data_IF_902239659696
#
_entry.id   IF_902239659696
#
_cell.length_a   1.000
_cell.length_b   1.000
_cell.length_c   1.000
_cell.angle_alpha   90.00
_cell.angle_beta   90.00
_cell.angle_gamma   90.00
#
_symmetry.space_group_name_H-M   'P 1'
#
loop_
_entity.id
_entity.type
_entity.pdbx_description
1 polymer ?
#
# COMPACT_ATOMS: atom_id res chain seq x y z
N UNK A 1 -17.64 -12.64 -6.91
CA UNK A 1 -17.76 -10.79 -6.84
C UNK A 1 -18.95 -10.72 -6.15
N UNK A 2 -20.01 -11.57 -6.30
CA UNK A 2 -21.28 -11.42 -5.31
C UNK A 2 -20.99 -10.53 -3.85
N UNK A 3 -20.41 -11.71 -3.00
CA UNK A 3 -19.76 -11.74 -2.04
C UNK A 3 -19.19 -10.35 -1.79
N UNK A 4 -18.43 -10.11 -2.36
CA UNK A 4 -17.09 -8.78 -2.26
C UNK A 4 -18.08 -7.41 -2.64
N UNK A 5 -19.18 -7.27 -3.42
CA UNK A 5 -19.87 -6.20 -3.67
C UNK A 5 -21.05 -6.48 -2.32
N UNK A 6 -20.80 -7.21 -1.79
CA UNK A 6 -22.34 -6.85 -0.51
C UNK A 6 -21.41 -6.57 0.59
N UNK A 7 -20.16 -7.13 0.86
CA UNK A 7 -18.98 -6.92 1.90
C UNK A 7 -18.95 -5.17 1.65
N UNK A 8 -18.76 -4.64 0.41
CA UNK A 8 -18.39 -3.27 -0.08
C UNK A 8 -19.62 -2.51 0.76
N UNK A 9 -20.96 -2.93 -0.45
CA UNK A 9 -21.93 -2.00 0.32
C UNK A 9 -22.66 -1.80 1.94
N UNK A 10 -22.45 -2.92 2.44
CA UNK A 10 -22.44 -3.23 3.81
C UNK A 10 -21.41 -2.21 4.60
N UNK A 11 -20.58 -2.02 3.90
CA UNK A 11 -18.96 -0.74 4.94
C UNK A 11 -19.93 0.30 4.80
N UNK A 12 -20.84 0.90 4.16
CA UNK A 12 -21.22 2.09 3.64
C UNK A 12 -22.53 2.76 4.65
N UNK A 13 -23.13 1.13 5.24
CA UNK A 13 -24.71 1.31 5.59
C UNK A 13 -23.85 2.72 6.85
N UNK A 14 -25.19 3.25 7.73
CA UNK A 14 -25.05 4.44 9.13
C UNK A 14 -24.51 4.10 9.66
N UNK A 15 -24.76 2.65 10.37
CA UNK A 15 -24.50 1.90 11.51
C UNK A 15 -23.64 0.82 11.35
N UNK A 16 -22.16 1.30 10.30
CA UNK A 16 -21.33 0.17 9.89
C UNK A 16 -20.14 0.93 11.18
N UNK A 17 -19.53 -0.84 11.40
CA UNK A 17 -18.56 -0.21 12.04
C UNK A 17 -17.22 0.79 11.91
N UNK A 18 -17.31 1.57 10.40
CA UNK A 18 -16.52 2.41 9.42
C UNK A 18 -17.19 3.40 10.34
N UNK A 19 -18.33 3.91 10.06
CA UNK A 19 -18.55 5.13 10.77
C UNK A 19 -18.35 5.04 12.09
N UNK A 20 -18.70 4.32 12.82
CA UNK A 20 -18.51 4.26 14.46
C UNK A 20 -17.35 4.46 15.05
N UNK A 21 -16.63 4.08 14.25
CA UNK A 21 -15.14 4.25 14.69
C UNK A 21 -14.15 4.97 14.26
N UNK A 22 -14.76 5.93 12.70
CA UNK A 22 -14.02 6.82 12.33
C UNK A 22 -12.84 6.01 11.05
N UNK A 23 -13.59 5.02 10.84
CA UNK A 23 -12.31 4.05 9.24
C UNK A 23 -12.46 4.81 8.13
N UNK A 24 -11.42 5.34 7.48
CA UNK A 24 -11.25 5.34 6.27
C UNK A 24 -11.13 4.14 5.03
N UNK A 25 -11.86 4.22 4.33
CA UNK A 25 -11.62 3.19 3.41
C UNK A 25 -10.54 3.40 2.57
N UNK A 26 -9.75 2.51 1.76
CA UNK A 26 -8.62 2.56 0.28
C UNK A 26 -8.74 1.10 -0.27
N UNK A 27 -9.01 1.55 -1.19
CA UNK A 27 -8.88 0.03 -2.31
C UNK A 27 -7.65 0.30 -2.75
N UNK A 28 -6.79 -0.65 -2.96
CA UNK A 28 -5.55 -0.36 -3.62
C UNK A 28 -5.19 -1.72 -4.53
N UNK A 29 -4.85 -1.34 -6.08
CA UNK A 29 -4.66 -2.25 -6.94
C UNK A 29 -5.31 -1.60 -8.01
N UNK A 30 -5.21 -2.34 -9.44
CA UNK A 30 -6.15 -2.54 -10.66
C UNK A 30 -7.78 -2.51 -10.19
N UNK A 31 -8.07 -1.00 -10.01
CA UNK A 31 -9.60 -1.59 -9.80
C UNK A 31 -10.44 -1.81 -11.74
N UNK A 32 -9.75 -1.34 -12.22
CA UNK A 32 -10.40 -1.89 -13.64
C UNK A 32 -10.59 -2.66 -14.29
N UNK A 33 -9.81 -4.02 -13.45
CA UNK A 33 -9.73 -5.46 -13.77
C UNK A 33 -10.87 -6.05 -12.64
N UNK A 34 -11.95 -4.86 -12.12
CA UNK A 34 -13.04 -5.31 -11.47
C UNK A 34 -14.27 -5.39 -12.04
N UNK A 35 -15.21 -5.95 -11.64
CA UNK A 35 -16.56 -5.68 -12.57
C UNK A 35 -17.32 -4.92 -12.37
N UNK A 36 -18.15 -3.52 -13.20
CA UNK A 36 -18.19 -2.42 -13.15
C UNK A 36 -19.08 -2.24 -12.07
N UNK A 37 -20.11 -3.49 -11.35
CA UNK A 37 -20.83 -3.41 -9.83
C UNK A 37 -19.54 -3.09 -8.76
N UNK A 38 -18.48 -3.88 -8.95
CA UNK A 38 -17.61 -4.09 -7.81
C UNK A 38 -16.83 -2.98 -7.92
N UNK A 39 -16.49 -2.39 -8.99
CA UNK A 39 -15.80 -0.90 -8.76
C UNK A 39 -16.30 -0.61 -8.37
N UNK A 40 -17.96 0.40 -9.34
CA UNK A 40 -18.91 1.60 -8.66
C UNK A 40 -18.97 1.28 -6.86
N UNK A 41 -19.12 0.29 -6.39
CA UNK A 41 -19.41 -0.27 -5.13
C UNK A 41 -17.73 0.18 -3.91
N UNK A 42 -16.62 -0.16 -4.76
CA UNK A 42 -15.72 0.32 -4.35
C UNK A 42 -15.43 2.08 -3.99
N UNK A 43 -15.47 2.39 -5.05
CA UNK A 43 -15.77 4.03 -5.49
C UNK A 43 -16.83 4.74 -4.36
N UNK A 44 -17.77 4.40 -3.93
CA UNK A 44 -18.75 4.04 -3.33
C UNK A 44 -17.87 4.91 -1.96
N UNK A 45 -17.69 3.49 -1.41
CA UNK A 45 -16.78 3.16 -0.22
C UNK A 45 -15.76 4.13 0.14
N UNK A 46 -14.97 4.42 -0.67
CA UNK A 46 -14.21 5.34 -0.54
C UNK A 46 -14.39 6.84 -0.48
N UNK A 47 -15.49 7.35 -1.38
CA UNK A 47 -16.20 8.51 -1.19
C UNK A 47 -16.78 8.60 0.17
N UNK A 48 -17.70 7.65 0.79
CA UNK A 48 -18.50 8.03 1.82
C UNK A 48 -17.41 8.17 3.13
N UNK A 49 -16.39 7.54 3.25
CA UNK A 49 -14.97 7.63 4.07
C UNK A 49 -14.09 8.49 4.10
N UNK A 50 -14.16 8.92 3.12
CA UNK A 50 -12.76 10.48 2.85
C UNK A 50 -12.66 11.12 4.18
N UNK A 51 -13.64 11.85 4.85
CA UNK A 51 -13.78 12.76 6.07
C UNK A 51 -13.56 12.05 7.09
N UNK A 52 -13.15 10.30 7.34
CA UNK A 52 -12.79 9.66 8.50
C UNK A 52 -11.27 9.67 8.78
N UNK A 53 -10.98 9.44 9.71
CA UNK A 53 -9.51 9.59 9.82
C UNK A 53 -8.71 9.13 11.11
N UNK A 54 -9.53 8.43 11.87
CA UNK A 54 -8.77 7.53 13.02
C UNK A 54 -8.12 6.32 12.55
N UNK A 55 -8.50 5.34 11.65
CA UNK A 55 -8.17 4.26 10.78
C UNK A 55 -8.23 4.25 9.93
N UNK A 56 -7.12 3.59 9.03
CA UNK A 56 -6.65 3.66 7.45
C UNK A 56 -6.90 1.89 7.46
N UNK A 57 -8.09 1.51 6.84
CA UNK A 57 -8.59 0.43 6.03
C UNK A 57 -7.89 0.26 4.65
N UNK A 58 -6.69 -0.07 4.28
CA UNK A 58 -6.58 -0.49 2.80
C UNK A 58 -6.74 -2.31 2.51
N UNK A 59 -7.54 -1.81 1.45
CA UNK A 59 -8.02 -2.92 0.70
C UNK A 59 -7.09 -3.64 -0.71
N UNK A 60 -6.01 -4.27 -0.32
CA UNK A 60 -5.35 -4.76 -1.79
C UNK A 60 -6.11 -5.50 -3.21
N UNK A 61 -7.06 -5.17 -3.88
CA UNK A 61 -7.78 -5.81 -4.63
C UNK A 61 -7.36 -5.82 -6.11
N UNK A 62 -7.04 -7.00 -6.45
CA UNK A 62 -6.28 -6.82 -8.14
C UNK A 62 -5.04 -6.33 -8.02
N UNK A 63 -4.00 -6.70 -7.08
CA UNK A 63 -3.00 -5.92 -6.58
C UNK A 63 -2.14 -6.88 -6.79
N UNK A 64 -0.72 -6.32 -7.09
CA UNK A 64 0.48 -6.83 -7.44
C UNK A 64 1.36 -6.23 -6.60
N UNK A 65 2.53 -6.23 -6.14
CA UNK A 65 3.81 -5.20 -5.59
C UNK A 65 4.52 -5.17 -6.80
N UNK A 66 5.05 -6.12 -7.91
CA UNK A 66 5.51 -6.09 -9.46
C UNK A 66 4.42 -4.75 -9.78
N UNK A 67 3.46 -4.76 -9.98
CA UNK A 67 2.43 -3.46 -10.79
C UNK A 67 2.40 -2.32 -10.12
N UNK A 68 2.45 -2.11 -9.08
CA UNK A 68 2.12 -1.21 -7.83
C UNK A 68 3.96 -0.59 -8.39
N UNK A 69 5.17 -1.08 -7.93
CA UNK A 69 6.25 -0.56 -8.62
C UNK A 69 6.65 0.20 -9.93
N UNK A 70 5.67 -1.14 -10.84
CA UNK A 70 5.73 -0.29 -12.33
C UNK A 70 4.62 0.90 -13.05
N UNK A 71 3.95 1.10 -12.16
CA UNK A 71 2.91 2.48 -11.56
C UNK A 71 3.41 3.45 -11.11
N UNK A 72 3.81 2.97 -10.42
CA UNK A 72 4.66 4.13 -9.10
C UNK A 72 5.94 4.71 -10.18
N UNK A 73 7.07 3.74 -10.97
CA UNK A 73 8.01 4.42 -11.58
C UNK A 73 7.35 5.60 -12.57
N UNK A 74 6.23 4.83 -13.64
CA UNK A 74 6.00 5.98 -14.16
C UNK A 74 5.18 6.67 -14.03
N UNK A 75 4.35 7.38 -12.91
CA UNK A 75 4.48 8.43 -11.76
C UNK A 75 5.22 9.36 -11.67
N UNK A 76 6.62 8.67 -11.48
CA UNK A 76 7.97 9.62 -11.42
C UNK A 76 7.85 10.02 -12.15
N UNK A 77 8.16 9.55 -13.26
CA UNK A 77 8.69 9.95 -14.64
C UNK A 77 7.57 10.63 -14.93
N UNK A 78 6.37 10.90 -14.93
CA UNK A 78 5.83 11.96 -15.59
C UNK A 78 5.90 12.98 -14.96
N UNK A 79 5.64 13.04 -13.51
CA UNK A 79 6.23 14.51 -12.70
C UNK A 79 7.52 15.10 -13.27
N UNK A 80 8.36 14.22 -13.42
CA UNK A 80 9.56 15.06 -14.10
C UNK A 80 9.32 15.74 -15.35
N UNK A 81 8.81 14.76 -16.66
CA UNK A 81 8.35 15.67 -17.83
C UNK A 81 7.65 16.84 -17.27
N UNK A 82 6.38 16.62 -16.98
CA UNK A 82 5.88 17.89 -16.70
C UNK A 82 6.50 19.04 -16.31
N UNK A 83 7.75 19.13 -15.41
CA UNK A 83 8.18 20.25 -14.87
C UNK A 83 9.08 21.37 -15.79
N UNK A 84 9.41 19.94 -16.77
CA UNK A 84 10.10 19.74 -18.03
C UNK A 84 9.58 21.35 -18.72
N UNK A 85 8.69 20.86 -19.06
CA UNK A 85 7.24 21.52 -20.13
C UNK A 85 7.08 23.33 -19.10
N UNK A 86 6.91 22.96 -17.88
CA UNK A 86 6.30 24.10 -16.80
C UNK A 86 7.47 25.41 -16.90
N UNK A 87 8.33 25.39 -16.95
CA UNK A 87 9.25 26.49 -17.10
C UNK A 87 9.64 27.20 -15.84
N UNK A 88 9.84 26.32 -14.96
CA UNK A 88 10.27 26.93 -13.66
C UNK A 88 11.87 26.79 -13.66
N UNK A 89 12.17 27.83 -13.62
CA UNK A 89 13.79 28.19 -13.78
C UNK A 89 14.43 27.35 -12.84
N UNK A 90 14.96 25.99 -13.36
CA UNK A 90 16.40 25.50 -12.91
C UNK A 90 16.47 24.77 -14.07
N UNK A 91 17.80 24.77 -14.86
CA UNK A 91 18.39 23.67 -15.27
C UNK A 91 17.69 23.17 -16.75
N UNK A 92 18.10 24.19 -17.43
CA UNK A 92 18.08 23.77 -18.73
C UNK A 92 18.48 22.39 -19.18
N UNK A 93 18.19 21.26 -19.92
CA UNK A 93 18.19 20.50 -21.13
C UNK A 93 17.69 21.22 -22.05
N UNK A 94 19.11 21.47 -22.74
CA UNK A 94 19.00 21.56 -24.77
C UNK A 94 18.97 20.52 -25.23
N UNK A 95 18.25 19.76 -25.74
CA UNK A 95 18.58 18.93 -26.62
C UNK A 95 19.68 18.80 -27.82
N UNK A 96 21.08 18.34 -27.28
CA UNK A 96 22.25 17.95 -27.50
C UNK A 96 23.44 18.59 -27.27
N UNK A 97 23.73 18.06 -26.18
CA UNK A 97 24.96 18.14 -26.09
C UNK A 97 25.43 17.20 -23.92
N UNK A 98 25.92 16.43 -23.62
CA UNK A 98 26.47 15.76 -22.49
C UNK A 98 24.98 15.87 -21.60
N UNK A 99 24.82 14.40 -21.00
CA UNK A 99 24.14 13.79 -20.39
C UNK A 99 24.16 13.48 -19.07
N UNK A 100 23.66 15.07 -18.46
CA UNK A 100 24.59 15.61 -17.14
C UNK A 100 23.21 14.65 -15.83
N UNK A 101 24.25 13.62 -15.36
CA UNK A 101 23.76 12.20 -14.50
C UNK A 101 22.83 13.26 -13.09
N UNK A 102 22.10 14.21 -13.30
CA UNK A 102 21.43 14.75 -12.12
C UNK A 102 20.09 14.41 -12.42
N UNK A 103 19.42 13.90 -13.23
CA UNK A 103 17.59 14.00 -13.42
C UNK A 103 17.62 12.11 -13.35
N UNK A 104 18.50 11.93 -12.15
CA UNK A 104 17.67 10.22 -11.92
C UNK A 104 16.79 10.41 -10.83
N UNK A 105 15.47 8.97 -11.06
CA UNK A 105 14.48 9.19 -10.22
C UNK A 105 15.38 8.53 -9.09
N UNK A 106 15.44 9.21 -7.97
CA UNK A 106 15.88 8.84 -7.28
C UNK A 106 14.87 8.12 -5.87
N UNK A 107 15.44 7.02 -5.29
CA UNK A 107 14.11 6.59 -4.41
C UNK A 107 13.05 7.07 -3.15
N UNK A 108 13.27 8.34 -3.40
CA UNK A 108 12.96 8.92 -2.64
C UNK A 108 11.41 9.57 -3.58
N UNK A 109 11.64 9.12 -4.86
CA UNK A 109 10.50 9.83 -5.61
C UNK A 109 9.47 8.85 -5.71
N UNK A 110 10.02 7.64 -5.86
CA UNK A 110 9.16 6.46 -5.72
C UNK A 110 8.74 5.59 -4.67
N UNK A 111 9.44 5.96 -3.33
CA UNK A 111 8.43 6.22 -2.12
C UNK A 111 7.05 6.75 -1.96
N UNK A 112 7.50 8.20 -1.89
CA UNK A 112 6.18 9.23 -2.28
C UNK A 112 4.96 8.42 -2.84
N UNK A 113 4.96 7.75 -3.98
CA UNK A 113 3.84 7.19 -4.56
C UNK A 113 3.64 5.63 -4.27
N UNK A 114 4.24 5.13 -3.57
CA UNK A 114 4.12 4.04 -2.99
C UNK A 114 2.19 4.00 -2.65
N UNK A 115 1.26 2.79 -2.78
CA UNK A 115 0.18 2.92 -2.28
C UNK A 115 -0.14 2.92 -0.67
N UNK A 116 0.87 2.49 0.25
CA UNK A 116 0.78 2.52 1.51
C UNK A 116 2.27 3.08 2.21
N UNK A 117 2.28 3.17 3.33
CA UNK A 117 3.13 3.24 4.44
C UNK A 117 3.92 1.61 4.78
N UNK A 118 5.10 1.42 4.90
CA UNK A 118 5.93 0.13 5.99
C UNK A 118 5.06 0.19 6.65
N UNK A 119 4.94 -1.04 6.05
CA UNK A 119 4.29 -2.17 8.20
C UNK A 119 5.19 -2.49 8.54
N UNK A 120 5.09 -2.35 10.10
CA UNK A 120 5.90 -2.69 10.93
C UNK A 120 5.74 -4.40 11.20
N UNK A 121 4.36 -5.01 10.77
CA UNK A 121 4.38 -6.19 10.96
C UNK A 121 3.55 -6.57 9.38
N UNK A 122 3.92 -7.47 9.07
CA UNK A 122 3.00 -8.93 7.73
C UNK A 122 2.88 -9.86 8.93
N UNK A 123 1.53 -10.24 8.31
CA UNK A 123 0.94 -11.54 8.71
C UNK A 123 0.49 -12.39 7.95
N UNK A 124 0.87 -13.84 7.72
CA UNK A 124 0.37 -14.11 6.77
C UNK A 124 0.21 -15.90 7.30
N UNK A 125 -1.30 -15.81 6.84
CA UNK A 125 -1.25 -17.46 7.38
C UNK A 125 -1.15 -18.56 6.87
N UNK A 126 -1.47 -19.94 7.03
CA UNK A 126 -1.36 -20.91 6.04
C UNK A 126 -0.04 -21.90 6.25
N UNK A 127 1.39 -20.85 7.11
CA UNK A 127 2.06 -21.61 7.33
C UNK A 127 3.37 -21.53 6.07
N UNK A 128 3.12 -20.31 4.74
CA UNK A 128 3.70 -19.97 3.67
C UNK A 128 5.08 -19.52 4.16
N UNK A 129 5.87 -19.59 3.11
CA UNK A 129 7.15 -19.37 3.73
C UNK A 129 7.16 -18.22 2.47
N UNK A 130 6.48 -17.63 1.89
CA UNK A 130 6.39 -16.28 0.97
C UNK A 130 5.79 -15.09 1.06
N UNK A 131 6.36 -13.95 0.21
CA UNK A 131 5.36 -13.28 0.51
C UNK A 131 3.97 -12.96 -0.87
N UNK A 132 4.10 -13.35 -1.80
CA UNK A 132 3.40 -13.87 -3.04
C UNK A 132 2.99 -12.73 -3.44
N UNK A 133 4.13 -11.46 -3.88
CA UNK A 133 4.20 -10.42 -4.45
C UNK A 133 3.34 -9.24 -3.77
N UNK A 134 2.86 -9.42 -2.12
CA UNK A 134 2.66 -8.29 -1.74
C UNK A 134 3.60 -7.96 -0.83
N UNK A 135 3.59 -6.16 -0.51
CA UNK A 135 3.67 -4.81 -0.18
C UNK A 135 5.99 -5.48 -0.51
N UNK A 136 6.19 -5.90 -1.50
CA UNK A 136 7.57 -6.43 -1.40
C UNK A 136 8.69 -5.07 -1.57
N UNK A 137 7.70 -3.44 -1.70
CA UNK A 137 8.65 -2.82 -1.71
C UNK A 137 8.89 -1.89 0.10
N UNK A 138 7.67 -2.20 0.46
CA UNK A 138 7.22 -1.69 1.64
C UNK A 138 7.88 -2.77 3.03
N UNK A 139 7.78 -3.84 2.87
CA UNK A 139 8.09 -4.94 3.58
C UNK A 139 10.21 -5.13 3.84
N UNK A 140 10.46 -4.15 3.10
CA UNK A 140 11.97 -4.41 3.38
C UNK A 140 12.55 -4.90 4.80
N UNK A 141 12.21 -4.06 5.93
CA UNK A 141 12.01 -3.65 7.27
C UNK A 141 11.43 -4.12 7.67
N UNK A 142 10.33 -4.96 7.59
CA UNK A 142 9.11 -5.73 8.28
C UNK A 142 9.34 -6.77 9.35
N UNK A 143 8.99 -6.60 10.12
CA UNK A 143 8.76 -8.28 10.64
C UNK A 143 7.32 -9.41 10.03
N UNK A 144 8.26 -10.17 9.89
CA UNK A 144 7.01 -11.02 9.41
C UNK A 144 6.63 -12.39 10.32
N UNK A 145 5.13 -12.31 10.51
CA UNK A 145 4.81 -13.39 11.23
C UNK A 145 3.88 -14.25 10.72
N UNK A 146 4.14 -15.95 10.48
CA UNK A 146 4.02 -16.23 9.67
C UNK A 146 3.42 -17.84 10.32
N UNK A 147 2.12 -17.83 11.09
CA UNK A 147 1.38 -18.67 11.74
C UNK A 147 1.28 -20.10 10.89
N UNK A 148 1.06 -20.60 11.23
CA UNK A 148 0.49 -22.44 9.93
C UNK A 148 -0.97 -22.70 11.00
N UNK A 149 -1.75 -21.27 11.14
CA UNK A 149 -3.17 -20.95 10.88
C UNK A 149 -4.14 -20.99 9.84
N UNK A 150 -4.99 -21.45 9.70
CA UNK A 150 -6.07 -20.49 8.45
C UNK A 150 -6.34 -19.82 8.77
N UNK A 151 -6.69 -18.64 7.86
CA UNK A 151 -7.10 -17.59 8.01
C UNK A 151 -8.50 -17.54 9.07
N UNK A 152 -9.09 -18.12 8.69
CA UNK A 152 -10.76 -18.01 9.48
C UNK A 152 -10.95 -18.53 11.20
N UNK A 153 -8.98 -19.29 11.11
CA UNK A 153 -8.89 -19.32 12.73
C UNK A 153 -8.37 -18.35 13.63
N UNK A 154 -7.73 -17.51 12.66
CA UNK A 154 -6.57 -16.53 13.30
C UNK A 154 -7.55 -15.45 14.33
N UNK A 155 -7.41 -15.62 15.52
CA UNK A 155 -7.93 -15.28 16.83
C UNK A 155 -7.06 -13.68 17.48
N UNK A 156 -7.77 -13.38 18.60
CA UNK A 156 -6.58 -12.54 19.13
C UNK A 156 -5.89 -13.05 19.73
N UNK A 157 -5.62 -13.68 20.56
CA UNK A 157 -4.20 -14.77 20.93
C UNK A 157 -2.99 -14.42 19.69
N UNK A 158 -3.48 -15.04 18.66
CA UNK A 158 -2.35 -15.38 17.14
C UNK A 158 -1.77 -13.57 17.16
N UNK A 159 -2.83 -12.96 16.99
CA UNK A 159 -2.29 -11.66 16.86
C UNK A 159 -1.89 -10.58 17.73
N UNK A 160 -2.04 -11.05 19.05
CA UNK A 160 -1.18 -10.49 20.62
C UNK A 160 0.30 -11.22 20.38
N UNK A 161 0.30 -12.90 19.89
CA UNK A 161 1.51 -13.43 19.68
C UNK A 161 2.21 -12.70 18.38
N UNK A 162 2.12 -12.21 17.23
CA UNK A 162 2.29 -11.22 16.67
C UNK A 162 2.88 -10.37 17.00
N UNK A 163 2.46 -8.97 17.72
CA UNK A 163 2.80 -7.63 18.46
C UNK A 163 3.98 -8.38 19.08
N UNK A 164 3.74 -9.72 20.56
CA UNK A 164 5.06 -9.58 21.17
C UNK A 164 6.32 -9.99 20.46
N UNK A 165 6.43 -10.71 19.19
CA UNK A 165 7.43 -11.31 18.72
C UNK A 165 8.09 -10.03 18.00
N UNK A 166 7.32 -8.97 17.27
CA UNK A 166 7.85 -7.87 16.96
C UNK A 166 8.48 -7.01 17.57
N UNK A 167 8.16 -6.38 19.06
CA UNK A 167 8.55 -6.04 19.94
C UNK A 167 9.35 -6.46 20.53
N UNK A 168 9.71 -8.15 20.86
CA UNK A 168 11.13 -8.53 20.95
C UNK A 168 12.58 -8.41 19.60
N UNK A 169 11.86 -8.83 18.46
CA UNK A 169 12.87 -8.23 17.54
C UNK A 169 12.69 -6.71 16.89
N UNK A 170 12.10 -5.63 17.49
CA UNK A 170 11.83 -4.30 16.90
C UNK A 170 13.40 -3.59 17.29
N UNK A 171 13.79 -3.85 18.52
CA UNK A 171 15.65 -3.00 17.98
C UNK A 171 16.51 -3.54 17.34
N UNK A 172 16.49 -5.04 16.56
CA UNK A 172 17.22 -5.23 15.76
C UNK A 172 16.76 -5.07 14.36
N UNK A 173 15.73 -4.79 14.07
CA UNK A 173 14.81 -4.23 12.64
C UNK A 173 15.19 -2.80 12.67
N UNK A 174 15.44 -1.41 13.70
CA UNK A 174 15.32 -0.21 13.74
C UNK A 174 16.91 -0.22 13.58
N UNK A 175 18.31 -1.37 13.90
CA UNK A 175 19.33 -1.16 13.64
C UNK A 175 19.51 -1.78 11.83
N UNK A 176 19.06 -2.17 11.75
CA UNK A 176 19.22 -2.88 9.79
C UNK A 176 18.55 -1.45 9.31
N UNK A 177 17.56 -0.80 9.73
CA UNK A 177 17.09 0.03 8.99
C UNK A 177 18.32 1.40 8.71
N UNK A 178 19.23 1.79 9.84
CA UNK A 178 19.68 2.52 9.93
C UNK A 178 21.08 2.11 9.49
N UNK A 179 21.31 1.01 8.78
CA UNK A 179 22.50 0.54 8.47
C UNK A 179 21.98 0.40 6.61
N UNK A 180 21.09 0.33 5.99
CA UNK A 180 20.93 0.31 4.66
C UNK A 180 21.04 2.33 4.24
#
# INVERSE_FOLDING_TARGET
MELMQEKIEGLIKEESIVNLYGVRVLFIGNLKLLSEPVRLAAERAMLATVKNSEVILSICVAYTSANEIVNVVKESCDEINILDESGADYGLIKLGGQVDSEQLIKCLDIEKYMYAPDPDIIIRSYGETRLSNFLLWQTAFCYLYLPSMLWPEIDFCHFLWAILNFQRNHLYLCRKQKQS
#
